data_IF_075410035017
#
_entry.id   IF_075410035017
#
_cell.length_a   1.000
_cell.length_b   1.000
_cell.length_c   1.000
_cell.angle_alpha   90.00
_cell.angle_beta   90.00
_cell.angle_gamma   90.00
#
_symmetry.space_group_name_H-M   'P 1'
#
loop_
_entity.id
_entity.type
_entity.pdbx_description
1 polymer ?
#
# COMPACT_ATOMS: atom_id res chain seq x y z
N UNK A 1 4.82 14.67 21.58
CA UNK A 1 4.83 14.95 20.63
C UNK A 1 4.15 16.00 20.35
N UNK A 2 3.78 16.56 19.41
CA UNK A 2 3.06 17.45 18.92
C UNK A 2 1.59 17.18 18.67
N UNK A 3 0.44 17.94 18.56
CA UNK A 3 -0.88 17.50 18.53
C UNK A 3 -1.18 18.10 16.87
N UNK A 4 -2.09 17.45 16.30
CA UNK A 4 -1.99 17.55 15.17
C UNK A 4 -3.86 17.76 15.18
N UNK A 5 -4.58 18.77 14.58
CA UNK A 5 -6.18 18.96 14.33
C UNK A 5 -6.78 17.99 13.47
N UNK A 6 -7.65 17.66 13.49
CA UNK A 6 -8.69 16.67 12.92
C UNK A 6 -8.44 16.60 10.91
N UNK A 7 -8.41 18.33 11.02
CA UNK A 7 -8.29 18.36 9.91
C UNK A 7 -6.96 17.62 8.40
N UNK A 8 -5.56 18.15 9.53
CA UNK A 8 -4.75 17.77 9.09
C UNK A 8 -4.63 16.27 8.76
N UNK A 9 -5.25 15.43 9.71
CA UNK A 9 -5.34 13.83 9.31
C UNK A 9 -6.32 13.74 8.28
N UNK A 10 -7.39 14.50 7.99
CA UNK A 10 -7.99 14.24 7.10
C UNK A 10 -7.37 14.64 5.99
N UNK A 11 -6.63 15.52 5.92
CA UNK A 11 -5.62 15.47 4.20
C UNK A 11 -4.92 14.02 3.83
N UNK A 12 -4.69 13.21 4.49
CA UNK A 12 -4.14 12.17 3.96
C UNK A 12 -5.45 11.16 4.00
N UNK A 13 -5.57 10.92 2.44
CA UNK A 13 -6.67 10.15 1.97
C UNK A 13 -6.03 8.35 1.95
N UNK A 14 -6.52 7.66 3.11
CA UNK A 14 -5.87 6.36 3.32
C UNK A 14 -7.21 5.12 3.30
N UNK A 15 -6.81 4.84 2.37
CA UNK A 15 -8.12 3.59 1.68
C UNK A 15 -8.04 2.05 2.14
N UNK A 16 -8.99 1.06 1.93
CA UNK A 16 -8.33 -0.12 2.16
C UNK A 16 -8.68 -0.29 0.50
N UNK A 17 -7.65 -1.43 -0.08
CA UNK A 17 -7.77 -2.02 -1.22
C UNK A 17 -7.47 -3.78 -1.14
N UNK A 18 -7.95 -4.19 -1.95
CA UNK A 18 -7.11 -5.87 -2.41
C UNK A 18 -5.90 -5.81 -3.13
N UNK A 19 -4.78 -6.45 -3.06
CA UNK A 19 -4.26 -6.74 -3.51
C UNK A 19 -4.50 -7.90 -4.53
N UNK A 20 -4.28 -7.24 -6.18
CA UNK A 20 -4.90 -8.44 -6.98
C UNK A 20 -3.67 -8.74 -8.23
N UNK A 21 -2.59 -8.36 -7.88
CA UNK A 21 -1.45 -8.99 -8.53
C UNK A 21 -0.06 -8.78 -8.04
N UNK A 22 0.96 -9.67 -7.60
CA UNK A 22 2.09 -9.17 -7.10
C UNK A 22 2.76 -10.37 -8.02
N UNK A 23 4.48 -9.19 -7.62
CA UNK A 23 5.58 -9.63 -8.52
C UNK A 23 6.35 -8.97 -8.59
N UNK A 24 7.84 -9.77 -8.11
CA UNK A 24 8.80 -9.59 -8.28
C UNK A 24 9.15 -8.53 -8.62
N UNK A 25 9.91 -7.03 -8.01
CA UNK A 25 10.24 -5.87 -8.83
C UNK A 25 12.14 -5.67 -9.16
N UNK A 26 12.01 -6.63 -10.24
CA UNK A 26 13.87 -6.89 -10.18
C UNK A 26 14.30 -5.78 -10.93
N UNK A 27 13.80 -4.29 -11.38
CA UNK A 27 14.69 -3.33 -11.47
C UNK A 27 14.90 -2.49 -10.53
N UNK A 28 14.63 -2.74 -9.24
CA UNK A 28 14.19 -1.93 -8.21
C UNK A 28 15.89 -2.33 -7.52
N UNK A 29 16.49 -0.81 -6.89
CA UNK A 29 17.54 -0.95 -5.90
C UNK A 29 17.83 -1.72 -5.05
N UNK A 30 16.12 -1.56 -4.19
CA UNK A 30 15.91 -2.63 -3.10
C UNK A 30 15.42 -3.70 -3.27
N UNK A 31 15.16 -4.60 -2.66
CA UNK A 31 14.33 -5.96 -2.71
C UNK A 31 12.72 -5.15 -2.72
N UNK A 32 11.75 -5.32 -3.69
CA UNK A 32 10.34 -4.88 -3.75
C UNK A 32 9.83 -5.51 -4.16
N UNK A 33 7.82 -5.33 -4.39
CA UNK A 33 7.22 -5.98 -5.15
C UNK A 33 6.37 -5.07 -5.74
N UNK A 34 6.25 -5.46 -7.08
CA UNK A 34 5.24 -4.15 -7.92
C UNK A 34 3.61 -5.11 -7.63
N UNK A 35 3.07 -3.89 -6.79
CA UNK A 35 1.50 -4.68 -6.36
C UNK A 35 0.48 -3.74 -7.14
N UNK A 36 -0.28 -4.58 -8.03
CA UNK A 36 -1.60 -3.63 -8.42
C UNK A 36 -2.68 -4.35 -7.08
N UNK A 37 -3.25 -3.17 -6.78
CA UNK A 37 -4.44 -2.64 -5.62
C UNK A 37 -5.69 -2.25 -6.46
N UNK A 38 -6.70 -3.13 -6.11
CA UNK A 38 -7.70 -2.48 -6.38
C UNK A 38 -8.84 -1.94 -5.01
N UNK A 39 -8.85 -0.57 -5.53
CA UNK A 39 -9.47 0.25 -4.53
C UNK A 39 -11.11 0.41 -4.09
N UNK A 40 -11.84 0.04 -4.69
CA UNK A 40 -12.85 -0.02 -5.65
C UNK A 40 -13.02 0.71 -6.94
N UNK A 41 -14.16 1.32 -7.42
CA UNK A 41 -14.77 1.74 -8.52
C UNK A 41 -14.63 3.03 -8.64
N UNK A 42 -15.00 3.64 -7.55
CA UNK A 42 -14.13 5.09 -7.64
C UNK A 42 -12.79 5.78 -7.66
N UNK A 43 -11.99 4.72 -7.08
CA UNK A 43 -10.60 4.91 -7.28
C UNK A 43 -9.92 3.97 -8.26
N UNK A 44 -10.52 3.00 -7.95
CA UNK A 44 -9.88 1.99 -9.38
C UNK A 44 -8.87 1.03 -8.56
N UNK A 45 -8.08 0.39 -9.91
CA UNK A 45 -6.65 0.16 -9.62
C UNK A 45 -5.49 0.47 -9.45
N UNK A 46 -4.57 0.77 -8.66
CA UNK A 46 -3.34 1.37 -8.41
C UNK A 46 -2.02 0.63 -8.35
N UNK A 47 -1.09 0.77 -8.66
CA UNK A 47 0.35 0.69 -8.90
C UNK A 47 0.91 1.22 -7.71
N UNK A 48 2.02 0.01 -6.93
CA UNK A 48 2.71 0.40 -5.82
C UNK A 48 3.82 -0.07 -5.91
N UNK A 49 5.04 0.38 -5.74
CA UNK A 49 6.47 -0.32 -5.46
C UNK A 49 6.48 -0.55 -4.30
N UNK A 50 6.36 -1.82 -3.63
CA UNK A 50 6.43 -2.04 -2.00
C UNK A 50 7.72 -2.98 -1.36
N UNK A 51 8.23 -2.35 -0.50
CA UNK A 51 9.68 -2.78 -0.12
C UNK A 51 8.98 -4.36 1.27
N UNK A 52 8.39 -4.85 0.52
CA UNK A 52 7.64 -6.03 1.88
C UNK A 52 8.09 -7.16 1.58
N UNK A 53 9.56 -7.70 1.10
CA UNK A 53 9.48 -8.77 0.53
C UNK A 53 10.39 -9.67 1.58
N UNK A 54 10.64 -9.09 3.13
CA UNK A 54 11.12 -10.34 4.17
C UNK A 54 10.47 -10.90 4.03
N UNK A 55 8.99 -11.02 4.50
CA UNK A 55 7.73 -11.26 5.46
C UNK A 55 6.71 -12.12 4.45
N UNK A 56 6.78 -11.54 3.42
CA UNK A 56 5.43 -11.68 2.10
C UNK A 56 6.39 -12.81 0.94
N UNK A 57 5.27 -13.47 0.41
CA UNK A 57 5.62 -13.89 -0.89
C UNK A 57 4.18 -13.26 -2.15
N UNK A 58 5.26 -13.55 -3.14
CA UNK A 58 3.92 -13.01 -4.27
C UNK A 58 2.36 -13.52 -4.17
N UNK A 59 2.86 -14.80 -4.11
CA UNK A 59 1.57 -15.71 -4.07
C UNK A 59 0.20 -15.28 -2.72
N UNK A 60 1.02 -15.75 -1.35
CA UNK A 60 0.73 -15.01 -0.11
C UNK A 60 -0.32 -13.82 -0.41
N UNK A 61 0.40 -12.46 -0.48
CA UNK A 61 -0.42 -11.29 -0.64
C UNK A 61 -1.53 -11.16 -1.51
N UNK A 62 -1.73 -12.44 -2.65
CA UNK A 62 -2.91 -11.86 -3.67
C UNK A 62 -4.48 -12.50 -2.82
N UNK A 63 -5.34 -11.78 -3.12
CA UNK A 63 -6.78 -11.46 -2.31
C UNK A 63 -6.43 -10.87 -0.64
N UNK A 64 -5.03 -10.15 -0.65
CA UNK A 64 -5.20 -9.73 0.94
C UNK A 64 -5.23 -7.94 0.93
N UNK A 65 -6.36 -7.65 1.80
CA UNK A 65 -6.84 -6.33 1.74
C UNK A 65 -5.42 -5.88 2.47
N UNK A 66 -5.09 -4.12 1.71
CA UNK A 66 -4.05 -3.25 2.81
C UNK A 66 -4.46 -2.03 3.31
N UNK A 67 -3.96 -1.21 3.26
CA UNK A 67 -4.09 0.13 3.69
C UNK A 67 -3.13 1.05 3.19
N UNK A 68 -3.92 1.97 1.60
CA UNK A 68 -2.86 2.51 1.18
C UNK A 68 -3.31 4.16 1.19
N UNK A 69 -2.15 5.52 0.70
CA UNK A 69 -2.31 6.76 0.97
C UNK A 69 -2.59 6.39 -0.59
N UNK A 70 -3.62 7.31 -1.10
CA UNK A 70 -4.03 7.50 -2.61
C UNK A 70 -3.91 8.93 -2.77
N UNK A 71 -3.26 9.82 -2.09
CA UNK A 71 -3.30 11.17 -2.69
C UNK A 71 -2.20 11.86 -2.95
N UNK A 72 -1.05 10.75 -2.61
CA UNK A 72 0.27 10.87 -3.50
C UNK A 72 0.34 11.27 -4.75
N UNK A 73 1.22 12.80 -5.35
CA UNK A 73 1.78 12.39 -6.48
C UNK A 73 2.65 11.36 -6.90
N UNK A 74 1.87 10.75 -7.99
CA UNK A 74 2.67 9.65 -8.67
C UNK A 74 4.33 9.41 -8.82
N UNK A 75 5.11 8.20 -7.73
CA UNK A 75 6.66 8.60 -8.12
C UNK A 75 7.16 7.51 -8.78
N UNK A 76 8.00 8.25 -9.79
CA UNK A 76 9.24 7.47 -10.63
C UNK A 76 10.00 6.63 -9.60
N UNK A 77 9.56 5.30 -9.79
CA UNK A 77 10.94 4.05 -9.41
C UNK A 77 11.21 3.39 -10.07
N UNK A 78 12.58 3.58 -10.84
CA UNK A 78 13.00 2.83 -12.03
C UNK A 78 11.74 2.81 -13.47
N UNK A 79 11.75 1.80 -13.75
CA UNK A 79 10.84 2.17 -14.76
C UNK A 79 8.79 2.00 -14.66
N UNK A 80 9.03 2.40 -13.78
CA UNK A 80 7.26 2.09 -13.36
C UNK A 80 7.17 3.66 -12.16
N UNK A 81 5.80 4.02 -12.59
CA UNK A 81 5.25 5.04 -11.42
C UNK A 81 4.59 4.11 -10.38
N UNK A 82 4.84 4.57 -9.20
CA UNK A 82 4.17 3.92 -7.67
C UNK A 82 2.77 5.39 -8.04
N UNK A 83 1.85 4.43 -7.20
CA UNK A 83 0.51 5.40 -7.61
C UNK A 83 0.26 5.58 -6.22
N UNK A 84 0.51 4.98 -5.29
CA UNK A 84 -0.35 4.66 -3.83
C UNK A 84 0.84 4.06 -2.81
N UNK A 85 0.92 4.72 -1.36
CA UNK A 85 1.91 4.51 -0.77
C UNK A 85 1.08 3.21 0.08
N UNK A 86 1.59 1.81 0.26
CA UNK A 86 0.71 1.00 1.24
C UNK A 86 1.45 0.64 2.34
N UNK A 87 0.68 0.96 3.06
CA UNK A 87 1.27 1.19 4.67
C UNK A 87 1.35 -0.18 5.39
N UNK A 88 2.76 0.31 6.25
CA UNK A 88 3.29 -0.94 6.90
C UNK A 88 3.77 -0.28 8.54
N UNK A 89 3.82 -1.07 9.05
CA UNK A 89 5.10 -0.64 10.34
C UNK A 89 6.43 -1.59 9.97
N UNK A 90 7.46 -0.63 9.63
CA UNK A 90 9.47 -1.47 9.63
C UNK A 90 9.23 -1.68 10.90
N UNK A 91 10.24 -2.52 11.43
CA UNK A 91 10.55 -3.44 12.33
C UNK A 91 12.23 -3.03 12.39
N UNK A 92 12.48 -3.42 13.54
CA UNK A 92 13.62 -2.57 14.24
C UNK A 92 15.07 -3.78 13.20
N UNK A 93 14.54 -5.03 12.31
CA UNK A 93 15.31 -5.45 11.39
C UNK A 93 14.65 -5.16 9.82
N UNK A 94 14.25 -4.18 9.64
CA UNK A 94 13.68 -3.80 8.59
C UNK A 94 12.53 -4.26 7.87
N UNK A 95 12.11 -5.79 8.48
CA UNK A 95 10.40 -6.28 7.84
C UNK A 95 9.51 -5.52 8.35
N UNK A 96 8.95 -5.44 7.28
CA UNK A 96 7.73 -4.20 7.46
C UNK A 96 6.56 -5.36 7.21
N UNK A 97 5.63 -4.88 8.76
CA UNK A 97 4.55 -5.93 8.50
C UNK A 97 3.74 -4.54 8.41
N UNK A 98 2.58 -5.07 7.06
CA UNK A 98 1.58 -4.93 6.60
C UNK A 98 0.48 -3.89 7.90
N UNK A 99 -0.57 -3.44 7.33
CA UNK A 99 -2.17 -3.06 8.12
C UNK A 99 -2.89 -3.19 7.30
N UNK A 100 -3.63 -4.35 7.34
CA UNK A 100 -4.58 -4.62 7.50
C UNK A 100 -5.96 -4.55 8.17
N UNK A 101 -7.13 -4.33 7.83
CA UNK A 101 -8.70 -4.08 8.43
C UNK A 101 -8.65 -5.80 9.33
N UNK A 102 -9.62 -6.02 9.99
CA UNK A 102 -9.40 -7.02 11.47
C UNK A 102 -9.98 -8.13 10.21
N UNK A 103 -11.08 -7.98 9.61
CA UNK A 103 -11.39 -8.69 9.09
C UNK A 103 -12.18 -7.63 7.38
N UNK A 104 -12.52 -8.80 6.50
CA UNK A 104 -12.71 -7.97 5.09
C UNK A 104 -13.95 -7.11 4.70
N UNK A 105 -13.35 -5.96 4.48
CA UNK A 105 -14.69 -4.83 4.28
C UNK A 105 -14.45 -4.40 2.73
N UNK A 106 -15.80 -3.45 2.28
CA UNK A 106 -15.85 -2.61 0.49
C UNK A 106 -14.16 -2.00 0.45
N UNK A 107 -13.86 -2.72 -0.90
CA UNK A 107 -13.07 -1.83 -1.34
C UNK A 107 -13.09 0.01 -1.06
N UNK A 108 -12.39 0.63 -0.98
CA UNK A 108 -12.15 1.92 -1.45
C UNK A 108 -12.76 3.03 -0.10
N UNK A 109 -13.19 1.86 1.18
CA UNK A 109 -13.41 2.78 2.64
C UNK A 109 -12.37 3.52 2.61
N UNK A 110 -12.65 4.74 3.73
CA UNK A 110 -11.84 5.76 3.76
C UNK A 110 -11.58 5.72 5.36
N UNK A 111 -10.30 4.93 5.98
CA UNK A 111 -9.91 5.35 7.28
C UNK A 111 -10.29 6.47 7.93
N UNK A 112 -10.70 6.21 9.05
CA UNK A 112 -11.66 7.94 9.99
C UNK A 112 -11.25 7.39 11.20
#
# INVERSE_FOLDING_TARGET
METISWQDFEQVDLRVGTIVTAEVFAEARRPAYILHVDFGPDIGVLKSSAQITDLYDTEGLLGQQVIGVVNFPPKQIGPIQSQCLITGFPQSDGAVVLIQPERPVENGLKLA
#
